data_IF_029034622908
#
_entry.id   IF_029034622908
#
_cell.length_a   1.000
_cell.length_b   1.000
_cell.length_c   1.000
_cell.angle_alpha   90.00
_cell.angle_beta   90.00
_cell.angle_gamma   90.00
#
_symmetry.space_group_name_H-M   'P 1'
#
loop_
_entity.id
_entity.type
_entity.pdbx_description
1 polymer ?
#
# COMPACT_ATOMS: atom_id res chain seq x y z
N UNK A 1 -22.05 -3.52 11.94
CA UNK A 1 -22.25 -3.56 10.69
C UNK A 1 -23.19 -4.61 10.97
N UNK A 2 -24.12 -5.09 10.48
CA UNK A 2 -25.25 -6.15 10.44
C UNK A 2 -25.76 -7.00 8.79
N UNK A 3 -25.97 -8.62 8.55
CA UNK A 3 -26.07 -9.01 7.51
C UNK A 3 -27.19 -8.02 6.12
N UNK A 4 -27.84 -6.83 6.72
CA UNK A 4 -28.81 -6.12 5.79
C UNK A 4 -27.67 -4.96 4.92
N UNK A 5 -26.48 -4.40 5.91
CA UNK A 5 -25.43 -3.52 5.22
C UNK A 5 -24.84 -4.31 4.54
N UNK A 6 -24.19 -5.76 4.44
CA UNK A 6 -23.88 -6.29 3.16
C UNK A 6 -24.68 -7.38 2.21
N UNK A 7 -25.45 -6.20 2.14
CA UNK A 7 -27.05 -7.34 1.00
C UNK A 7 -26.75 -6.02 -0.10
N UNK A 8 -26.09 -4.52 0.96
CA UNK A 8 -25.84 -3.71 -0.32
C UNK A 8 -24.38 -4.34 -1.87
N UNK A 9 -23.98 -5.05 -0.79
CA UNK A 9 -22.66 -5.96 -1.98
C UNK A 9 -22.66 -7.05 -2.33
N UNK A 10 -24.19 -7.44 -2.24
CA UNK A 10 -24.82 -8.87 -2.72
C UNK A 10 -24.24 -10.12 -1.67
N UNK A 11 -23.76 -9.90 -0.52
CA UNK A 11 -23.82 -10.79 0.26
C UNK A 11 -24.95 -10.58 1.31
N UNK A 12 -25.64 -11.63 0.94
CA UNK A 12 -27.07 -11.51 1.56
C UNK A 12 -27.19 -12.63 2.78
N UNK A 13 -26.35 -13.61 2.47
CA UNK A 13 -26.34 -14.86 3.41
C UNK A 13 -24.85 -15.11 3.74
N UNK A 14 -23.90 -14.49 4.29
CA UNK A 14 -22.74 -14.76 5.19
C UNK A 14 -23.10 -15.33 6.44
N UNK A 15 -22.20 -16.71 6.45
CA UNK A 15 -22.41 -17.04 8.21
C UNK A 15 -22.45 -16.48 9.22
N UNK A 16 -20.85 -15.56 9.13
CA UNK A 16 -20.94 -14.80 10.46
C UNK A 16 -20.22 -13.35 9.85
N UNK A 17 -20.49 -12.44 10.47
CA UNK A 17 -20.21 -11.18 10.26
C UNK A 17 -19.44 -10.38 11.37
N UNK A 18 -17.92 -10.40 10.93
CA UNK A 18 -17.13 -9.78 12.25
C UNK A 18 -16.35 -8.52 11.78
N UNK A 19 -17.03 -6.91 12.53
CA UNK A 19 -17.01 -6.27 12.44
C UNK A 19 -16.26 -5.08 13.11
N UNK A 20 -15.01 -4.89 12.57
CA UNK A 20 -14.18 -3.95 12.98
C UNK A 20 -13.37 -4.88 14.66
N UNK A 21 -13.18 -5.87 14.61
CA UNK A 21 -12.25 -6.40 15.79
C UNK A 21 -11.10 -5.75 16.22
N UNK A 22 -11.16 -6.27 17.47
CA UNK A 22 -9.69 -5.83 18.32
C UNK A 22 -8.61 -7.24 17.96
N UNK A 23 -7.23 -6.40 17.70
CA UNK A 23 -6.37 -7.23 17.24
C UNK A 23 -6.21 -8.79 18.02
N UNK A 24 -6.36 -9.12 19.54
CA UNK A 24 -6.62 -9.90 19.74
C UNK A 24 -7.11 -10.82 19.53
N UNK A 25 -8.50 -10.51 18.77
CA UNK A 25 -9.68 -11.39 18.32
C UNK A 25 -9.50 -12.13 17.08
N UNK A 26 -8.85 -10.81 16.54
CA UNK A 26 -8.29 -11.27 14.48
C UNK A 26 -6.97 -12.32 14.66
N UNK A 27 -5.97 -12.45 15.78
CA UNK A 27 -5.03 -13.08 16.07
C UNK A 27 -5.79 -14.48 16.48
N UNK A 28 -6.60 -14.83 17.39
CA UNK A 28 -7.60 -15.89 17.96
C UNK A 28 -8.19 -16.27 16.58
N UNK A 29 -9.00 -15.63 15.96
CA UNK A 29 -9.79 -15.86 14.29
C UNK A 29 -9.15 -16.73 13.89
N UNK A 30 -7.64 -15.97 13.74
CA UNK A 30 -6.88 -16.39 12.00
C UNK A 30 -6.10 -17.71 12.88
N UNK A 31 -5.24 -18.04 13.87
CA UNK A 31 -5.21 -19.10 14.07
C UNK A 31 -6.13 -20.52 14.59
N UNK A 32 -7.52 -19.94 14.92
CA UNK A 32 -8.54 -21.18 15.02
C UNK A 32 -8.78 -21.95 13.47
N UNK A 33 -8.76 -21.22 12.37
CA UNK A 33 -8.62 -21.28 11.10
C UNK A 33 -7.77 -21.86 10.57
N UNK A 34 -6.64 -21.86 10.67
CA UNK A 34 -5.24 -22.53 10.78
C UNK A 34 -4.95 -21.31 9.34
N UNK A 35 -4.93 -20.08 9.28
CA UNK A 35 -4.74 -18.58 8.72
C UNK A 35 -3.20 -18.86 9.07
N UNK A 36 -2.23 -18.73 9.97
CA UNK A 36 -1.50 -18.49 10.42
C UNK A 36 -0.96 -19.69 11.69
N UNK A 37 0.92 -18.99 12.05
CA UNK A 37 1.12 -19.70 13.63
C UNK A 37 1.49 -18.31 14.42
N UNK A 38 2.09 -18.22 15.47
CA UNK A 38 2.51 -17.38 16.29
C UNK A 38 3.96 -17.59 16.49
N UNK A 39 4.78 -16.70 16.02
CA UNK A 39 6.04 -16.75 16.20
C UNK A 39 6.52 -16.65 17.82
N UNK A 40 7.78 -17.22 18.21
CA UNK A 40 8.12 -16.59 19.86
C UNK A 40 7.98 -15.05 19.69
N UNK A 41 8.49 -14.84 19.16
CA UNK A 41 8.36 -13.25 19.33
C UNK A 41 6.38 -12.72 19.48
N UNK A 42 5.51 -13.35 19.16
CA UNK A 42 4.20 -13.17 19.21
C UNK A 42 3.77 -12.74 17.71
N UNK A 43 4.18 -12.44 16.84
CA UNK A 43 3.78 -12.33 15.91
C UNK A 43 3.17 -13.07 15.15
N UNK A 44 1.76 -12.89 14.49
CA UNK A 44 1.07 -13.94 13.56
C UNK A 44 1.73 -13.97 12.24
N UNK A 45 2.72 -14.98 11.89
CA UNK A 45 2.77 -15.73 10.75
C UNK A 45 2.29 -16.15 9.43
N UNK A 46 1.84 -16.23 8.63
CA UNK A 46 1.04 -16.56 7.27
C UNK A 46 1.54 -17.02 6.29
N UNK A 47 1.12 -17.53 5.49
CA UNK A 47 1.81 -18.40 4.31
C UNK A 47 1.05 -17.62 2.95
N UNK A 48 1.08 -16.58 1.91
CA UNK A 48 0.52 -16.12 0.74
C UNK A 48 0.04 -17.06 -0.18
N UNK A 49 0.61 -18.33 -0.02
CA UNK A 49 0.96 -19.78 -1.05
C UNK A 49 1.30 -18.81 -2.56
N UNK A 50 0.95 -19.12 -3.76
CA UNK A 50 1.26 -18.87 -4.86
C UNK A 50 1.58 -17.48 -4.98
N UNK A 51 0.78 -16.39 -4.49
CA UNK A 51 1.06 -14.83 -4.64
C UNK A 51 2.15 -14.63 -3.40
N UNK A 52 3.22 -14.50 -3.66
CA UNK A 52 3.80 -13.90 -2.78
C UNK A 52 4.43 -12.52 -2.90
N UNK A 53 3.54 -12.03 -3.66
CA UNK A 53 4.13 -10.64 -4.10
C UNK A 53 2.82 -10.18 -5.13
N UNK A 54 2.60 -8.81 -5.56
CA UNK A 54 1.81 -8.09 -6.11
C UNK A 54 2.07 -9.44 -7.73
N UNK A 55 0.63 -8.95 -8.30
CA UNK A 55 0.77 -9.46 -9.54
C UNK A 55 -0.10 -8.24 -10.65
N UNK A 56 0.81 -7.35 -11.09
CA UNK A 56 0.72 -6.69 -11.74
C UNK A 56 -0.02 -6.93 -13.09
N UNK A 57 0.27 -8.09 -13.51
CA UNK A 57 -0.63 -8.46 -14.74
C UNK A 57 -1.94 -8.62 -14.52
N UNK A 58 -2.23 -8.70 -13.44
CA UNK A 58 -3.94 -9.15 -12.97
C UNK A 58 -4.39 -8.17 -12.62
N UNK A 59 -3.59 -6.95 -12.52
CA UNK A 59 -4.60 -5.51 -11.95
C UNK A 59 -5.37 -5.16 -13.57
N UNK A 60 -6.73 -5.17 -13.33
CA UNK A 60 -7.37 -4.05 -14.33
C UNK A 60 -8.32 -3.15 -13.88
N UNK A 61 -8.83 -2.00 -14.70
CA UNK A 61 -9.71 -0.53 -14.58
C UNK A 61 -10.58 -0.68 -14.85
N UNK A 62 -12.12 -1.00 -14.84
CA UNK A 62 -13.45 -1.06 -15.47
C UNK A 62 -13.62 0.24 -16.17
N UNK A 63 -13.14 -0.39 -17.37
CA UNK A 63 -13.57 1.49 -18.76
C UNK A 63 -15.43 1.51 -18.31
N UNK A 64 -15.32 3.01 -18.10
CA UNK A 64 -16.40 3.42 -18.77
C UNK A 64 -16.77 4.55 -19.04
N UNK A 65 -17.87 5.43 -19.56
CA UNK A 65 -17.68 6.54 -20.63
C UNK A 65 -17.31 7.66 -19.18
N UNK A 66 -17.95 7.66 -17.94
CA UNK A 66 -17.57 8.61 -16.87
C UNK A 66 -16.16 8.21 -16.43
N UNK A 67 -15.28 7.96 -16.78
CA UNK A 67 -13.78 7.04 -16.41
C UNK A 67 -12.99 7.21 -17.57
N UNK A 68 -13.33 6.94 -18.95
CA UNK A 68 -12.65 6.27 -19.95
C UNK A 68 -11.38 8.01 -20.07
N UNK A 69 -11.69 8.66 -20.36
CA UNK A 69 -11.16 9.66 -20.34
C UNK A 69 -10.06 10.51 -19.48
N UNK A 70 -10.09 9.89 -18.02
CA UNK A 70 -9.34 9.95 -16.24
C UNK A 70 -8.33 9.22 -16.85
N UNK A 71 -8.03 8.22 -17.38
CA UNK A 71 -7.28 7.26 -16.87
C UNK A 71 -6.00 7.01 -18.02
N UNK A 72 -4.39 7.00 -18.32
CA UNK A 72 -4.07 6.72 -18.78
C UNK A 72 -4.20 5.35 -19.29
N UNK A 73 -4.34 4.72 -20.01
CA UNK A 73 -4.81 3.72 -20.39
C UNK A 73 -3.43 2.79 -21.25
N UNK A 74 -2.98 1.79 -20.74
CA UNK A 74 -2.02 1.14 -21.67
C UNK A 74 -1.31 -0.70 -21.16
N UNK A 75 -0.41 -0.55 -20.91
CA UNK A 75 0.26 -2.02 -20.32
C UNK A 75 0.15 -2.07 -18.59
N UNK A 76 0.28 -0.82 -18.20
CA UNK A 76 0.15 -0.77 -16.63
C UNK A 76 -1.71 -0.51 -15.95
N UNK A 77 -2.51 0.08 -16.62
CA UNK A 77 -3.73 0.65 -16.72
C UNK A 77 -4.69 -0.19 -17.44
N UNK A 78 -5.15 -1.49 -17.33
CA UNK A 78 -5.59 -2.61 -18.54
C UNK A 78 -6.86 -2.11 -18.41
N UNK A 79 -7.90 -2.45 -19.41
CA UNK A 79 -9.09 -1.89 -19.18
C UNK A 79 -9.86 -3.37 -18.92
N UNK A 80 -10.88 -3.37 -18.28
CA UNK A 80 -11.87 -4.56 -18.50
C UNK A 80 -12.89 -3.98 -18.39
N UNK A 81 -13.89 -4.90 -18.92
CA UNK A 81 -15.34 -4.08 -19.66
C UNK A 81 -16.11 -4.42 -18.36
N UNK A 82 -17.41 -3.42 -18.35
CA UNK A 82 -18.40 -3.80 -17.14
C UNK A 82 -19.03 -5.47 -17.25
N UNK A 83 -19.47 -5.78 -18.04
CA UNK A 83 -19.86 -7.14 -18.23
C UNK A 83 -19.11 -8.05 -17.93
N UNK A 84 -17.88 -8.52 -17.63
CA UNK A 84 -16.48 -8.87 -17.38
C UNK A 84 -16.60 -8.74 -15.49
N UNK A 85 -16.42 -7.44 -15.45
CA UNK A 85 -16.41 -6.99 -13.62
C UNK A 85 -17.42 -7.54 -12.90
N UNK A 86 -18.61 -7.57 -13.42
CA UNK A 86 -19.98 -7.93 -13.06
C UNK A 86 -20.01 -9.39 -12.80
N UNK A 87 -19.67 -9.77 -13.87
CA UNK A 87 -19.74 -11.63 -13.75
C UNK A 87 -18.73 -11.97 -12.79
N UNK A 88 -17.83 -11.47 -12.79
CA UNK A 88 -16.47 -11.59 -11.30
C UNK A 88 -16.74 -11.55 -10.48
N UNK A 89 -17.30 -10.28 -9.87
CA UNK A 89 -17.85 -10.08 -8.90
C UNK A 89 -19.32 -10.64 -8.35
N UNK A 90 -20.20 -11.11 -9.13
CA UNK A 90 -22.00 -11.81 -8.97
C UNK A 90 -20.92 -13.20 -8.21
N UNK A 91 -19.70 -13.92 -9.25
CA UNK A 91 -19.64 -15.15 -8.73
C UNK A 91 -18.58 -15.30 -7.39
N UNK A 92 -17.65 -13.83 -7.26
CA UNK A 92 -17.21 -13.99 -5.75
C UNK A 92 -17.85 -13.54 -5.04
N UNK A 93 -19.07 -12.86 -5.41
CA UNK A 93 -20.55 -12.72 -3.98
C UNK A 93 -21.08 -13.77 -4.11
N UNK A 94 -21.23 -14.55 -5.23
CA UNK A 94 -21.56 -15.70 -4.53
C UNK A 94 -21.16 -17.02 -3.87
N UNK A 95 -19.74 -16.81 -4.01
CA UNK A 95 -18.67 -17.82 -3.18
C UNK A 95 -18.86 -17.23 -1.94
N UNK A 96 -18.92 -16.28 -1.03
CA UNK A 96 -18.71 -15.56 -0.25
C UNK A 96 -20.38 -15.79 1.04
N UNK A 97 -21.32 -16.43 -0.10
CA UNK A 97 -22.62 -16.95 0.87
C UNK A 97 -21.95 -18.57 1.63
N UNK A 98 -22.70 -18.05 3.08
CA UNK A 98 -22.22 -19.18 4.25
C UNK A 98 -20.70 -19.37 4.31
N UNK A 99 -20.21 -18.18 4.23
CA UNK A 99 -18.85 -17.92 4.63
C UNK A 99 -18.76 -16.78 5.85
N UNK A 100 -17.62 -16.85 6.53
CA UNK A 100 -17.28 -15.86 7.54
C UNK A 100 -16.72 -14.64 6.73
N UNK A 101 -17.21 -13.38 7.42
CA UNK A 101 -17.00 -12.60 6.45
C UNK A 101 -16.66 -11.09 7.69
N UNK A 102 -15.04 -11.10 7.48
CA UNK A 102 -14.00 -9.77 8.62
C UNK A 102 -14.57 -8.35 8.05
N UNK A 103 -15.28 -7.77 8.49
CA UNK A 103 -15.29 -6.22 7.91
C UNK A 103 -14.46 -5.25 8.71
N UNK A 104 -13.57 -4.07 8.21
CA UNK A 104 -12.94 -3.43 8.73
C UNK A 104 -13.08 -2.15 8.40
N UNK A 105 -13.72 -1.05 8.81
CA UNK A 105 -14.21 0.46 8.15
C UNK A 105 -12.93 1.29 9.50
N UNK A 106 -12.10 1.81 8.21
CA UNK A 106 -10.97 2.80 8.08
C UNK A 106 -10.89 3.85 7.83
N UNK A 107 -10.24 4.66 7.47
CA UNK A 107 -9.01 5.53 7.18
C UNK A 107 -8.37 5.61 6.20
N UNK A 108 -8.28 6.55 5.24
CA UNK A 108 -6.86 6.77 4.51
C UNK A 108 -6.67 8.29 4.35
N UNK A 109 -5.40 8.77 4.79
CA UNK A 109 -5.43 9.78 4.63
C UNK A 109 -5.52 10.72 6.55
N UNK A 110 -4.32 10.76 6.71
CA UNK A 110 -4.16 11.34 8.07
C UNK A 110 -4.26 12.78 7.89
N UNK A 111 -4.61 13.81 6.73
CA UNK A 111 -4.75 15.07 7.02
C UNK A 111 -6.66 15.14 7.26
N UNK A 112 -7.13 15.50 8.22
CA UNK A 112 -8.63 15.58 8.69
C UNK A 112 -9.40 16.18 6.77
N UNK A 113 -8.85 16.93 6.66
CA UNK A 113 -9.26 17.55 5.03
C UNK A 113 -9.36 17.26 3.78
N UNK A 114 -8.08 15.90 3.85
CA UNK A 114 -8.55 15.00 2.83
C UNK A 114 -8.16 13.66 2.67
N UNK A 115 -8.93 13.04 3.54
CA UNK A 115 -9.44 11.45 4.45
C UNK A 115 -10.37 11.27 3.62
N UNK A 116 -10.20 10.09 3.97
CA UNK A 116 -11.08 8.58 2.89
C UNK A 116 -11.93 7.73 3.37
N UNK A 117 -12.97 7.43 3.66
CA UNK A 117 -13.72 6.19 4.28
C UNK A 117 -13.48 5.36 3.72
N UNK A 118 -12.56 4.43 4.01
CA UNK A 118 -12.55 2.65 3.30
C UNK A 118 -13.19 1.83 4.35
N UNK A 119 -13.63 0.62 3.21
CA UNK A 119 -14.57 -0.17 4.03
C UNK A 119 -14.04 -1.02 2.88
N UNK A 120 -13.40 -2.18 4.33
CA UNK A 120 -12.83 -3.63 4.03
C UNK A 120 -13.94 -5.17 4.04
N UNK A 121 -13.78 -5.62 3.12
CA UNK A 121 -14.31 -7.28 3.45
C UNK A 121 -13.85 -8.10 2.88
N UNK A 122 -13.62 -8.69 3.10
CA UNK A 122 -12.81 -9.95 3.07
C UNK A 122 -12.87 -11.20 4.09
N UNK A 123 -12.30 -12.22 2.92
CA UNK A 123 -12.70 -13.79 3.73
C UNK A 123 -11.58 -13.88 4.77
N UNK A 124 -10.40 -13.79 4.89
CA UNK A 124 -9.79 -14.04 5.84
C UNK A 124 -9.06 -12.72 7.15
N UNK A 125 -9.19 -13.61 8.95
CA UNK A 125 -9.05 -13.10 9.59
C UNK A 125 -7.81 -12.22 9.55
N UNK A 126 -6.61 -13.15 9.13
CA UNK A 126 -5.49 -12.49 8.84
C UNK A 126 -5.20 -11.39 8.15
N UNK A 127 -5.93 -11.23 6.84
CA UNK A 127 -5.64 -10.22 5.95
C UNK A 127 -6.56 -8.86 6.77
N UNK A 128 -7.66 -9.39 7.34
CA UNK A 128 -8.01 -8.43 8.59
C UNK A 128 -7.27 -7.55 9.67
N UNK A 129 -6.54 -8.65 9.73
CA UNK A 129 -5.22 -7.86 10.98
C UNK A 129 -4.65 -6.84 10.41
N UNK A 130 -3.97 -7.53 9.36
CA UNK A 130 -3.33 -6.53 8.13
C UNK A 130 -3.69 -5.38 7.62
N UNK A 131 -5.30 -4.96 7.39
CA UNK A 131 -5.83 -3.93 7.38
C UNK A 131 -6.09 -3.08 8.23
N UNK A 132 -6.35 -3.58 9.34
CA UNK A 132 -6.28 -3.37 10.86
C UNK A 132 -4.82 -2.79 10.97
N UNK A 133 -3.83 -2.65 10.80
CA UNK A 133 -2.65 -2.26 11.20
C UNK A 133 -2.28 -1.14 10.33
N UNK A 134 -2.38 -1.29 9.04
CA UNK A 134 -2.05 -0.55 7.91
C UNK A 134 -2.69 0.84 7.78
N UNK A 135 -4.13 0.58 7.88
CA UNK A 135 -5.05 1.61 7.60
C UNK A 135 -4.96 2.78 9.08
N UNK A 136 -5.75 4.15 8.65
CA UNK A 136 -5.62 4.39 10.04
C UNK A 136 -7.50 3.88 10.69
N UNK A 137 -7.02 3.59 11.56
CA UNK A 137 -8.11 3.22 13.02
C UNK A 137 -9.12 4.34 13.13
N UNK A 138 -10.43 4.20 13.05
CA UNK A 138 -11.34 4.66 13.68
C UNK A 138 -11.55 4.40 15.39
N UNK A 139 -11.32 6.01 15.95
CA UNK A 139 -12.12 5.64 16.96
C UNK A 139 -13.56 5.39 17.27
N UNK A 140 -13.94 4.71 18.70
CA UNK A 140 -15.29 4.81 19.03
C UNK A 140 -16.75 5.24 18.25
N UNK A 141 -16.11 6.72 18.57
CA UNK A 141 -16.94 7.73 17.96
C UNK A 141 -16.83 8.05 16.61
N UNK A 142 -15.96 7.76 16.02
CA UNK A 142 -16.03 7.71 14.44
C UNK A 142 -16.20 6.39 13.97
N UNK A 143 -16.33 5.79 14.30
CA UNK A 143 -16.93 4.24 13.91
C UNK A 143 -18.69 4.26 14.40
N UNK A 144 -18.82 4.77 15.29
CA UNK A 144 -20.49 4.45 15.92
C UNK A 144 -21.11 5.62 14.40
N UNK A 145 -20.05 7.15 13.95
CA UNK A 145 -20.58 7.97 12.75
C UNK A 145 -19.98 7.60 11.51
N UNK A 146 -19.81 6.60 11.35
CA UNK A 146 -18.72 6.39 9.99
C UNK A 146 -20.09 6.31 8.65
N UNK A 147 -21.10 5.61 8.88
CA UNK A 147 -21.93 6.04 7.54
C UNK A 147 -21.29 5.13 6.71
N UNK A 148 -21.94 5.85 5.06
CA UNK A 148 -21.27 4.93 4.18
C UNK A 148 -19.86 5.26 3.97
N UNK A 149 -19.37 4.47 3.37
CA UNK A 149 -17.67 4.99 3.10
C UNK A 149 -17.54 4.89 1.38
N UNK A 150 -16.65 6.03 1.56
CA UNK A 150 -16.28 6.88 -0.02
C UNK A 150 -15.66 5.61 -0.91
N UNK A 151 -15.25 4.37 -0.83
CA UNK A 151 -14.80 3.33 -1.01
C UNK A 151 -15.30 2.05 -0.70
N UNK A 152 -15.03 0.46 -1.25
CA UNK A 152 -15.15 -0.56 -0.72
C UNK A 152 -14.22 -1.61 -1.87
N UNK A 153 -13.83 -2.27 -0.83
CA UNK A 153 -13.20 -3.44 -1.25
C UNK A 153 -13.46 -4.87 -1.01
N UNK A 154 -13.85 -5.52 -2.06
CA UNK A 154 -14.25 -7.09 -1.45
C UNK A 154 -12.97 -7.88 -1.79
N UNK A 155 -12.28 -8.34 -1.23
CA UNK A 155 -11.19 -9.14 -0.96
C UNK A 155 -11.69 -10.91 -0.94
N UNK A 156 -11.66 -11.69 -1.51
CA UNK A 156 -11.91 -13.11 -1.17
C UNK A 156 -10.89 -14.22 -2.00
N UNK A 157 -9.96 -14.22 -0.94
CA UNK A 157 -8.35 -14.85 -1.42
C UNK A 157 -8.79 -16.62 -2.01
N UNK A 158 -9.52 -17.49 -1.33
CA UNK A 158 -9.98 -18.44 -1.60
C UNK A 158 -10.95 -18.55 -3.09
N UNK A 159 -11.50 -17.51 -3.05
CA UNK A 159 -12.17 -17.61 -4.70
C UNK A 159 -11.03 -17.02 -5.98
N UNK A 160 -11.55 -18.29 -6.92
CA UNK A 160 -10.08 -17.98 -8.04
C UNK A 160 -11.03 -18.38 -9.27
N UNK A 161 -10.37 -17.23 -10.33
CA UNK A 161 -10.98 -16.95 -12.11
C UNK A 161 -10.69 -18.42 -12.19
N UNK A 162 -11.51 -18.33 -13.66
CA UNK A 162 -11.19 -19.24 -14.53
C UNK A 162 -10.59 -18.72 -15.82
N UNK A 163 -9.41 -18.19 -16.08
CA UNK A 163 -9.18 -17.22 -17.05
C UNK A 163 -9.40 -17.36 -18.75
N UNK A 164 -9.84 -18.34 -18.92
CA UNK A 164 -10.92 -19.23 -20.06
C UNK A 164 -12.59 -18.82 -20.19
N UNK A 165 -12.93 -18.68 -18.78
CA UNK A 165 -14.53 -18.25 -18.68
C UNK A 165 -14.37 -16.69 -18.38
N UNK A 166 -13.69 -16.20 -17.48
CA UNK A 166 -13.90 -15.22 -16.37
C UNK A 166 -13.09 -13.95 -18.18
N UNK A 167 -12.01 -14.32 -19.13
CA UNK A 167 -11.38 -13.28 -19.26
C UNK A 167 -10.14 -12.53 -18.92
N UNK A 168 -9.85 -13.27 -17.92
CA UNK A 168 -8.53 -12.63 -17.01
C UNK A 168 -7.27 -13.25 -17.65
N UNK A 169 -6.10 -12.96 -17.15
CA UNK A 169 -5.10 -13.69 -17.60
C UNK A 169 -4.41 -14.37 -16.52
N UNK A 170 -5.07 -14.57 -15.06
CA UNK A 170 -4.52 -15.87 -14.41
C UNK A 170 -5.90 -16.23 -13.52
N UNK A 171 -5.79 -16.95 -11.98
CA UNK A 171 -6.69 -16.89 -11.37
C UNK A 171 -7.24 -15.93 -10.49
N UNK A 172 -6.09 -14.87 -10.61
CA UNK A 172 -6.41 -14.13 -9.36
C UNK A 172 -6.48 -12.72 -10.23
N UNK A 173 -7.22 -11.53 -9.88
CA UNK A 173 -7.87 -10.76 -10.65
C UNK A 173 -8.16 -9.57 -9.67
N UNK A 174 -7.38 -8.54 -9.59
CA UNK A 174 -7.52 -7.31 -9.03
C UNK A 174 -8.61 -5.95 -9.81
N UNK A 175 -9.72 -6.03 -9.59
CA UNK A 175 -10.44 -5.22 -10.61
C UNK A 175 -11.16 -3.82 -9.75
N UNK A 176 -10.62 -2.57 -9.91
CA UNK A 176 -10.57 -1.35 -9.76
C UNK A 176 -11.89 -0.64 -10.52
N UNK A 177 -13.32 -0.44 -9.93
CA UNK A 177 -14.27 0.60 -10.67
C UNK A 177 -14.05 1.62 -9.75
N UNK A 178 -14.12 2.41 -10.21
CA UNK A 178 -13.93 4.21 -10.16
C UNK A 178 -15.23 4.79 -9.61
N UNK A 179 -16.32 4.37 -10.86
CA UNK A 179 -17.45 4.73 -11.21
C UNK A 179 -18.34 3.93 -9.72
N UNK A 180 -18.41 3.03 -9.54
CA UNK A 180 -18.82 2.10 -8.53
C UNK A 180 -18.25 2.09 -6.96
N UNK A 181 -17.36 3.18 -6.95
CA UNK A 181 -16.32 3.28 -5.73
C UNK A 181 -15.69 1.39 -4.98
N UNK A 182 -15.34 0.63 -6.02
CA UNK A 182 -15.71 -0.63 -6.01
C UNK A 182 -14.49 -1.50 -6.32
N UNK A 183 -13.55 -1.96 -5.79
CA UNK A 183 -12.35 -3.03 -5.99
C UNK A 183 -12.94 -4.25 -5.31
N UNK A 184 -12.51 -5.11 -6.16
CA UNK A 184 -12.18 -6.61 -5.85
C UNK A 184 -11.20 -7.60 -5.97
N UNK A 185 -11.27 -8.16 -5.50
CA UNK A 185 -9.71 -8.67 -5.49
C UNK A 185 -10.15 -10.11 -5.48
N UNK A 186 -9.46 -10.90 -6.21
CA UNK A 186 -10.06 -12.56 -6.51
C UNK A 186 -8.46 -13.18 -6.40
N UNK A 187 -8.45 -14.40 -5.73
CA UNK A 187 -7.30 -15.39 -5.63
C UNK A 187 -6.06 -14.62 -5.22
N UNK A 188 -5.74 -13.93 -4.48
CA UNK A 188 -4.92 -13.53 -3.82
C UNK A 188 -4.51 -13.50 -2.32
N UNK A 189 -3.77 -14.36 -2.02
CA UNK A 189 -3.84 -13.98 -0.28
C UNK A 189 -2.78 -13.24 -0.18
N UNK A 190 -1.56 -12.65 -0.74
CA UNK A 190 -0.90 -11.48 -0.46
C UNK A 190 -1.75 -10.15 0.03
N UNK A 191 -1.23 -9.50 0.91
CA UNK A 191 -2.13 -8.59 1.83
C UNK A 191 -1.85 -7.25 1.11
N UNK A 192 -0.82 -7.07 0.40
CA UNK A 192 0.02 -5.96 -0.11
C UNK A 192 -1.20 -5.59 -1.44
N UNK A 193 -1.82 -6.60 -2.36
CA UNK A 193 -3.04 -6.16 -3.42
C UNK A 193 -3.58 -5.37 -2.35
N UNK A 194 -4.20 -5.70 -1.20
CA UNK A 194 -5.67 -4.68 -0.77
C UNK A 194 -4.78 -3.40 -0.59
N UNK A 195 -3.85 -3.33 0.38
CA UNK A 195 -2.52 -1.95 0.93
C UNK A 195 -2.86 -0.91 -0.54
N UNK A 196 -2.50 -1.41 -1.54
CA UNK A 196 -1.98 -0.89 -3.34
C UNK A 196 -3.38 -0.89 -3.78
N UNK A 197 -4.12 -1.35 -3.67
CA UNK A 197 -5.56 -1.24 -4.21
C UNK A 197 -6.38 0.44 -3.36
N UNK A 198 -5.95 0.31 -2.45
CA UNK A 198 -5.87 2.04 -1.66
C UNK A 198 -5.52 3.20 -1.78
N UNK A 199 -4.08 2.92 -2.32
CA UNK A 199 -3.17 3.64 -2.80
C UNK A 199 -4.06 4.32 -4.14
N UNK A 200 -3.89 3.26 -5.25
CA UNK A 200 -4.60 3.23 -6.42
C UNK A 200 -5.57 4.10 -6.27
N UNK A 201 -6.65 3.95 -5.70
CA UNK A 201 -7.37 5.10 -5.19
C UNK A 201 -7.45 6.02 -4.98
N UNK A 202 -6.43 6.27 -4.19
CA UNK A 202 -6.15 7.47 -3.54
C UNK A 202 -5.44 8.55 -4.55
N UNK A 203 -4.73 7.51 -5.37
CA UNK A 203 -3.91 8.50 -6.56
C UNK A 203 -5.19 8.86 -7.59
N UNK A 204 -6.29 8.33 -7.68
CA UNK A 204 -6.94 8.68 -8.52
C UNK A 204 -8.03 9.82 -8.17
N UNK A 205 -8.28 9.70 -6.61
CA UNK A 205 -9.02 10.32 -5.93
C UNK A 205 -8.61 12.21 -5.59
N UNK A 206 -7.15 11.96 -4.89
CA UNK A 206 -6.93 13.36 -4.42
C UNK A 206 -6.50 14.36 -5.63
N UNK A 207 -5.68 13.60 -6.53
CA UNK A 207 -5.65 14.81 -8.00
C UNK A 207 -7.01 15.75 -7.77
N UNK A 208 -7.96 15.42 -7.63
CA UNK A 208 -9.18 16.34 -8.11
C UNK A 208 -9.39 16.88 -7.10
N UNK A 209 -8.90 16.76 -5.90
CA UNK A 209 -9.30 17.61 -4.99
C UNK A 209 -8.22 18.61 -4.48
N UNK A 210 -6.86 18.63 -5.17
CA UNK A 210 -5.77 19.40 -5.92
C UNK A 210 -4.63 19.23 -4.43
N UNK A 211 -4.29 17.70 -4.59
CA UNK A 211 -4.05 16.79 -3.01
C UNK A 211 -2.58 16.20 -4.11
N UNK A 212 -1.44 16.44 -3.97
CA UNK A 212 -0.72 15.62 -4.64
C UNK A 212 -0.28 14.42 -3.95
N UNK A 213 -1.11 12.76 -4.57
CA UNK A 213 -0.51 11.74 -3.72
C UNK A 213 0.71 11.42 -4.76
N UNK A 214 1.92 10.86 -3.51
CA UNK A 214 2.97 10.53 -3.63
C UNK A 214 3.21 9.02 -3.35
N UNK A 215 4.21 8.25 -3.92
CA UNK A 215 4.96 6.84 -3.61
C UNK A 215 6.44 7.36 -2.94
N UNK A 216 6.47 7.92 -1.51
CA UNK A 216 7.67 8.33 -0.95
C UNK A 216 7.47 8.03 0.32
N UNK A 217 8.57 7.89 0.91
CA UNK A 217 8.50 8.31 2.57
C UNK A 217 8.69 10.04 2.85
N UNK A 218 8.26 10.06 3.98
CA UNK A 218 8.53 10.98 4.69
C UNK A 218 9.04 11.48 6.14
N UNK A 219 9.71 11.85 6.88
CA UNK A 219 10.17 12.59 7.95
C UNK A 219 9.95 14.08 8.23
N UNK A 220 10.52 14.33 9.46
CA UNK A 220 10.13 15.63 10.02
C UNK A 220 11.19 16.35 11.35
N UNK A 221 12.42 17.10 11.19
CA UNK A 221 12.76 17.60 12.48
C UNK A 221 12.10 18.18 13.34
N UNK A 222 12.41 17.51 14.86
CA UNK A 222 11.14 17.41 15.71
C UNK A 222 11.60 18.77 16.29
N UNK A 223 11.96 19.39 16.31
CA UNK A 223 12.53 21.11 16.44
C UNK A 223 12.13 22.14 15.56
N UNK A 224 12.30 21.91 14.54
CA UNK A 224 12.04 23.03 13.40
C UNK A 224 10.72 22.72 12.61
N UNK A 225 10.41 21.41 12.90
CA UNK A 225 9.28 20.82 11.93
C UNK A 225 9.46 20.83 10.68
N UNK A 226 10.83 20.95 10.56
CA UNK A 226 11.04 20.75 8.56
C UNK A 226 10.62 19.92 7.99
N UNK A 227 9.98 19.10 7.10
CA UNK A 227 9.67 18.12 6.21
C UNK A 227 10.58 17.98 5.42
N UNK A 228 11.09 16.30 4.77
CA UNK A 228 11.70 15.88 3.79
C UNK A 228 10.86 15.10 3.52
N UNK A 229 10.60 14.60 1.91
CA UNK A 229 10.45 13.54 1.38
C UNK A 229 11.09 12.60 0.69
N UNK A 230 11.23 11.24 0.23
CA UNK A 230 12.34 10.77 -0.21
C UNK A 230 11.44 9.97 -1.38
N UNK A 231 11.59 10.24 -2.50
CA UNK A 231 11.25 9.29 -3.50
C UNK A 231 12.38 8.37 -4.02
N UNK A 232 11.53 7.30 -4.76
CA UNK A 232 12.62 6.02 -4.88
C UNK A 232 11.83 4.77 -5.34
N UNK A 233 12.45 3.81 -5.63
CA UNK A 233 11.57 2.18 -5.90
C UNK A 233 12.27 1.92 -4.38
N UNK A 234 11.55 0.09 -5.04
CA UNK A 234 12.18 -0.52 -3.92
C UNK A 234 13.84 -1.16 -3.95
N UNK A 235 14.02 -0.91 -2.35
CA UNK A 235 15.54 -0.98 -2.01
C UNK A 235 16.74 -0.18 -2.77
N UNK A 236 16.04 1.10 -2.67
CA UNK A 236 16.47 2.66 -3.48
C UNK A 236 17.02 3.00 -1.81
N UNK A 237 16.47 2.62 -0.24
CA UNK A 237 16.59 3.17 0.57
C UNK A 237 15.95 3.91 1.35
N UNK A 238 14.50 4.33 1.11
CA UNK A 238 13.75 5.25 1.11
C UNK A 238 13.39 4.89 2.66
N UNK A 239 13.26 4.07 3.00
CA UNK A 239 12.68 3.44 4.63
C UNK A 239 13.64 3.83 5.31
N UNK A 240 14.98 3.59 4.59
CA UNK A 240 16.36 3.54 5.48
C UNK A 240 17.14 4.91 5.78
N UNK A 241 16.38 5.82 5.21
CA UNK A 241 16.91 6.87 5.11
C UNK A 241 15.74 8.00 5.55
N UNK A 242 14.44 7.25 5.29
CA UNK A 242 13.61 8.51 6.20
C UNK A 242 13.47 8.14 8.43
N UNK A 243 13.87 6.69 8.41
CA UNK A 243 14.18 6.06 9.65
C UNK A 243 15.14 6.88 10.21
N UNK A 244 15.83 8.16 10.11
CA UNK A 244 16.67 8.73 10.80
C UNK A 244 16.40 8.83 12.84
N UNK A 245 17.00 8.14 13.76
CA UNK A 245 16.35 8.37 14.95
C UNK A 245 16.26 9.69 15.16
N UNK A 246 17.42 10.78 14.95
CA UNK A 246 17.24 12.52 14.84
C UNK A 246 15.58 12.82 14.18
N UNK A 247 15.00 12.44 13.33
CA UNK A 247 13.93 12.56 12.62
C UNK A 247 12.61 11.96 13.39
N UNK A 248 11.36 12.44 13.27
CA UNK A 248 10.31 11.74 13.29
C UNK A 248 9.86 11.35 11.99
N UNK A 249 9.31 10.60 12.12
CA UNK A 249 8.98 9.78 10.61
C UNK A 249 7.70 9.83 10.95
N UNK A 250 6.81 10.13 9.60
CA UNK A 250 5.80 10.75 9.17
C UNK A 250 4.58 9.18 8.16
N UNK A 251 6.10 8.47 7.62
CA UNK A 251 5.55 7.03 7.02
C UNK A 251 6.59 7.39 6.28
N UNK A 252 6.64 5.53 5.76
CA UNK A 252 7.39 4.73 4.89
C UNK A 252 7.21 5.01 3.75
N UNK A 253 5.60 5.36 3.05
CA UNK A 253 5.41 4.60 1.17
C UNK A 253 4.81 5.27 0.95
N UNK A 254 3.37 5.67 1.46
CA UNK A 254 2.35 6.59 1.00
C UNK A 254 2.18 7.52 1.56
N UNK A 255 1.97 8.95 0.40
CA UNK A 255 1.90 10.17 1.25
C UNK A 255 0.88 11.18 0.00
N UNK A 256 0.46 12.23 0.45
CA UNK A 256 -0.48 13.37 0.15
C UNK A 256 0.28 14.47 0.45
N UNK A 257 0.21 15.43 -0.65
CA UNK A 257 1.23 16.77 -0.32
C UNK A 257 -0.69 17.91 -0.76
N UNK A 258 -1.27 18.41 0.81
CA UNK A 258 -1.93 19.38 0.39
C UNK A 258 -1.72 20.14 0.03
N UNK A 259 -2.34 21.57 0.32
CA UNK A 259 -1.64 22.64 0.54
C UNK A 259 -1.26 23.31 2.13
N UNK A 260 -1.69 22.09 3.06
CA UNK A 260 -1.16 22.40 4.58
C UNK A 260 -0.01 21.76 4.70
N UNK A 261 0.28 21.22 3.82
CA UNK A 261 1.61 20.47 3.91
C UNK A 261 1.27 18.56 3.68
N UNK A 262 2.18 17.67 4.11
CA UNK A 262 2.21 16.26 4.04
C UNK A 262 1.86 15.59 5.25
N UNK A 263 1.00 14.50 4.22
CA UNK A 263 0.10 13.72 5.22
C UNK A 263 0.52 12.20 4.79
N UNK A 264 0.44 11.64 5.82
CA UNK A 264 0.39 9.69 5.59
C UNK A 264 -1.03 9.36 5.35
N UNK A 265 -1.18 8.52 4.57
CA UNK A 265 -2.05 7.79 3.84
C UNK A 265 -2.56 6.65 4.47
N UNK A 266 -0.87 6.04 5.73
CA UNK A 266 -1.30 4.83 6.10
C UNK A 266 -1.38 5.33 7.30
N UNK A 267 -2.18 4.62 8.36
CA UNK A 267 -1.78 4.48 9.76
C UNK A 267 -0.72 2.99 10.32
N UNK A 268 0.06 2.49 9.15
CA UNK A 268 1.31 1.41 9.35
C UNK A 268 2.20 1.84 8.42
N UNK A 269 3.05 0.38 8.44
CA UNK A 269 4.04 0.26 7.40
C UNK A 269 4.27 -1.02 7.28
N UNK A 270 4.60 -1.54 5.55
CA UNK A 270 4.67 -2.88 5.15
C UNK A 270 6.24 -2.85 5.11
N UNK A 271 6.92 -3.33 5.72
CA UNK A 271 8.77 -3.71 5.57
C UNK A 271 8.72 -5.20 4.91
N UNK A 272 9.98 -4.59 3.84
CA UNK A 272 11.01 -6.04 3.67
C UNK A 272 11.42 -6.93 4.75
N UNK A 273 11.21 -8.30 5.26
CA UNK A 273 12.14 -8.93 6.52
C UNK A 273 13.44 -9.51 5.52
N UNK A 274 13.36 -9.72 4.12
CA UNK A 274 14.60 -10.43 3.52
C UNK A 274 15.81 -9.89 4.03
N UNK A 275 16.87 -10.42 4.73
CA UNK A 275 18.09 -9.80 4.95
C UNK A 275 17.93 -9.21 6.43
N UNK A 276 17.02 -9.16 7.33
CA UNK A 276 16.43 -7.98 8.28
C UNK A 276 17.76 -8.49 9.34
N UNK A 277 18.47 -7.03 9.57
CA UNK A 277 19.09 -7.51 11.04
C UNK A 277 18.79 -6.54 11.59
N UNK A 278 18.77 -6.83 13.69
CA UNK A 278 18.61 -5.78 14.59
C UNK A 278 19.62 -4.65 14.29
N UNK A 279 20.63 -4.65 14.11
CA UNK A 279 21.84 -4.06 13.92
C UNK A 279 21.41 -3.09 12.75
N UNK A 280 21.03 -3.04 11.63
CA UNK A 280 20.93 -2.27 11.00
C UNK A 280 19.25 -1.69 10.85
N UNK A 281 18.63 -2.21 11.02
CA UNK A 281 17.21 -1.56 11.34
C UNK A 281 16.54 -2.32 12.45
N UNK A 282 16.95 -1.66 13.93
CA UNK A 282 16.22 -2.26 14.86
C UNK A 282 14.86 -1.36 15.18
N UNK A 283 14.21 -0.87 14.21
CA UNK A 283 12.83 -0.36 14.18
C UNK A 283 11.51 -1.46 13.58
N UNK A 284 12.57 -1.84 12.78
CA UNK A 284 11.30 -2.83 11.75
C UNK A 284 11.62 -4.07 13.01
N UNK A 285 12.92 -4.36 12.84
CA UNK A 285 13.42 -5.53 14.31
C UNK A 285 12.37 -6.17 15.17
N UNK A 286 11.96 -4.90 15.76
CA UNK A 286 11.51 -4.45 17.65
C UNK A 286 9.71 -4.66 16.80
N UNK A 287 9.38 -4.07 15.80
CA UNK A 287 8.13 -4.15 15.33
C UNK A 287 7.98 -5.49 14.74
N UNK A 288 8.18 -6.78 14.93
CA UNK A 288 7.87 -8.10 14.81
C UNK A 288 7.75 -8.33 16.24
N UNK A 289 6.19 -8.25 17.02
CA UNK A 289 5.72 -8.53 17.87
C UNK A 289 4.21 -8.63 18.31
N UNK A 290 3.53 -9.22 19.32
CA UNK A 290 2.11 -9.40 18.94
C UNK A 290 1.48 -8.29 18.23
N UNK A 291 0.77 -8.62 17.27
CA UNK A 291 -0.37 -7.51 16.59
C UNK A 291 0.12 -7.04 15.72
N UNK A 292 1.57 -7.60 15.24
CA UNK A 292 2.04 -7.67 13.76
C UNK A 292 1.59 -8.52 12.69
N UNK A 293 1.77 -8.77 11.82
CA UNK A 293 1.10 -9.83 10.58
C UNK A 293 2.52 -10.01 9.73
N UNK A 294 3.02 -11.08 9.76
CA UNK A 294 4.73 -11.68 9.25
C UNK A 294 3.78 -12.30 8.17
N UNK A 295 4.64 -12.21 6.35
CA UNK A 295 4.22 -12.75 5.61
C UNK A 295 5.41 -13.49 4.80
N UNK A 296 5.17 -15.01 4.32
CA UNK A 296 6.19 -16.23 4.12
C UNK A 296 7.75 -15.44 4.62
N UNK A 297 7.95 -15.68 5.63
CA UNK A 297 9.19 -15.52 6.64
C UNK A 297 9.02 -17.01 6.76
N UNK A 298 10.44 -17.56 6.75
CA UNK A 298 10.89 -18.92 7.25
C UNK A 298 10.71 -18.63 8.51
N UNK A 299 10.05 -19.64 9.10
CA UNK A 299 10.12 -19.57 11.14
C UNK A 299 10.20 -21.75 11.39
N UNK A 300 11.26 -21.53 12.13
CA UNK A 300 11.72 -22.95 12.85
C UNK A 300 10.96 -23.42 14.08
N UNK A 301 10.94 -25.06 14.31
CA UNK A 301 10.50 -25.52 15.51
C UNK A 301 10.13 -24.66 16.24
N UNK A 302 11.06 -23.64 17.02
CA UNK A 302 11.03 -22.84 17.93
C UNK A 302 10.16 -21.49 18.42
N UNK A 303 9.71 -20.92 16.89
CA UNK A 303 9.01 -20.39 16.15
C UNK A 303 9.98 -18.95 16.24
N UNK A 304 11.45 -19.01 15.64
CA UNK A 304 12.25 -17.60 15.19
C UNK A 304 12.36 -18.13 14.01
N UNK A 305 12.62 -16.39 12.73
CA UNK A 305 12.42 -16.72 11.78
C UNK A 305 14.10 -16.69 11.38
N UNK A 306 14.03 -17.31 10.06
CA UNK A 306 15.00 -17.06 9.53
C UNK A 306 14.92 -16.22 8.58
N UNK A 307 15.32 -14.77 8.44
CA UNK A 307 15.28 -13.56 7.54
C UNK A 307 16.13 -13.56 6.59
N UNK A 308 17.26 -14.58 6.53
CA UNK A 308 18.16 -15.15 4.88
C UNK A 308 18.03 -16.09 4.31
N UNK A 309 16.46 -16.90 4.85
CA UNK A 309 16.00 -17.56 3.82
C UNK A 309 15.10 -17.49 2.77
N UNK A 310 15.17 -17.47 2.06
CA UNK A 310 14.23 -16.95 0.40
C UNK A 310 13.64 -18.38 -0.33
N UNK A 311 13.60 -19.02 0.15
CA UNK A 311 13.49 -20.39 -0.23
C UNK A 311 11.91 -20.44 -0.36
N UNK A 312 10.89 -19.60 0.10
CA UNK A 312 9.48 -19.43 0.16
C UNK A 312 9.47 -18.09 -1.22
N UNK A 313 10.00 -17.04 -0.71
CA UNK A 313 10.23 -15.68 -1.16
C UNK A 313 11.37 -14.61 -1.30
N UNK A 314 11.80 -13.37 -2.23
CA UNK A 314 12.80 -12.72 -1.67
C UNK A 314 11.71 -11.69 -1.37
N UNK A 315 10.52 -11.66 -0.82
CA UNK A 315 8.76 -11.03 -1.13
C UNK A 315 8.97 -10.97 0.34
N UNK A 316 9.74 -11.37 1.03
CA UNK A 316 8.87 -11.76 2.90
C UNK A 316 8.93 -10.20 3.15
N UNK A 317 7.53 -10.11 4.07
CA UNK A 317 7.05 -9.10 4.20
C UNK A 317 6.98 -9.50 6.27
N UNK A 318 6.87 -7.51 6.90
CA UNK A 318 5.94 -7.31 8.67
C UNK A 318 4.93 -6.47 8.00
N UNK A 319 4.18 -6.48 8.42
CA UNK A 319 2.95 -5.18 8.73
C UNK A 319 2.64 -5.16 9.81
N UNK A 320 2.79 -3.86 10.00
CA UNK A 320 2.62 -3.26 11.60
C UNK A 320 2.25 -1.56 11.84
N UNK A 321 1.17 -1.57 12.73
CA UNK A 321 1.05 -0.20 13.33
C UNK A 321 2.06 0.50 13.19
N UNK A 322 1.72 2.13 12.70
CA UNK A 322 2.86 2.88 12.54
C UNK A 322 3.62 2.98 14.45
N UNK A 323 2.95 2.97 15.11
CA UNK A 323 3.07 3.61 16.61
C UNK A 323 3.68 2.67 17.27
N UNK A 324 4.05 1.25 16.52
CA UNK A 324 5.55 0.27 16.84
C UNK A 324 6.78 1.05 16.66
N UNK A 325 6.59 2.19 16.09
CA UNK A 325 7.97 2.98 15.92
C UNK A 325 7.99 4.15 16.73
N UNK A 326 8.83 4.07 17.72
CA UNK A 326 8.71 5.15 19.17
C UNK A 326 9.12 6.69 18.17
N UNK A 327 10.19 6.92 17.05
CA UNK A 327 9.99 8.12 17.08
C UNK A 327 9.11 8.47 15.95
N UNK A 328 7.75 7.69 15.53
CA UNK A 328 6.75 8.29 14.58
C UNK A 328 6.10 9.29 15.10
N UNK A 329 5.77 10.39 13.89
CA UNK A 329 4.88 11.36 14.01
C UNK A 329 3.21 11.23 14.14
N UNK A 330 2.81 10.93 15.01
CA UNK A 330 1.01 10.87 15.56
C UNK A 330 0.40 11.80 15.65
N UNK A 331 -0.62 12.19 14.70
CA UNK A 331 -1.10 11.18 13.41
C UNK A 331 -1.01 11.26 12.04
N UNK A 332 0.30 11.75 11.50
CA UNK A 332 0.89 11.18 10.41
C UNK A 332 0.96 12.42 9.51
N UNK A 333 1.06 13.69 10.09
CA UNK A 333 1.11 15.08 9.34
C UNK A 333 2.26 15.84 9.62
N UNK A 334 2.87 16.25 8.65
CA UNK A 334 4.13 17.28 8.46
C UNK A 334 3.77 18.27 8.01
N UNK A 335 4.40 19.57 7.80
CA UNK A 335 4.30 20.89 7.46
C UNK A 335 4.90 20.87 5.66
N UNK A 336 4.68 21.90 5.18
CA UNK A 336 4.93 21.48 3.73
C UNK A 336 6.80 21.35 3.94
N UNK A 337 7.01 20.38 2.69
CA UNK A 337 8.02 19.53 2.49
C UNK A 337 9.43 20.92 2.35
N UNK A 338 10.39 20.88 2.72
CA UNK A 338 11.41 21.74 2.77
C UNK A 338 12.58 21.31 1.57
N UNK A 339 12.65 19.90 1.28
CA UNK A 339 13.59 19.33 1.06
C UNK A 339 12.68 18.02 0.40
N UNK A 340 13.24 17.88 -1.31
CA UNK A 340 12.72 17.22 -1.97
C UNK A 340 14.11 16.16 -2.25
N UNK A 341 14.21 14.67 -2.02
CA UNK A 341 14.89 13.37 -2.43
C UNK A 341 14.61 12.18 -3.80
N UNK A 342 14.92 12.63 -4.39
CA UNK A 342 14.95 11.16 -5.14
C UNK A 342 16.35 10.32 -5.37
N UNK A 343 16.09 9.16 -4.70
CA UNK A 343 16.96 7.83 -4.62
C UNK A 343 16.66 7.44 -5.82
N UNK A 344 17.92 6.89 -5.54
CA UNK A 344 18.80 6.38 -7.28
C UNK A 344 19.54 5.07 -7.17
N UNK A 345 19.62 3.81 -7.47
CA UNK A 345 20.35 2.96 -7.11
C UNK A 345 20.63 3.07 -9.04
N UNK A 346 22.57 4.01 -8.96
CA UNK A 346 23.30 3.80 -10.17
C UNK A 346 23.83 2.41 -10.05
N UNK A 347 23.99 1.54 -10.82
CA UNK A 347 24.54 0.41 -10.68
C UNK A 347 25.62 0.21 -11.66
N UNK A 348 25.67 1.19 -12.72
CA UNK A 348 26.79 1.78 -14.23
C UNK A 348 27.02 2.74 -13.77
N UNK A 349 27.55 3.54 -12.69
CA UNK A 349 28.38 4.82 -12.35
C UNK A 349 27.69 5.94 -13.50
N UNK A 350 26.72 6.08 -14.02
CA UNK A 350 26.04 7.15 -14.73
C UNK A 350 25.91 8.66 -14.07
N UNK A 351 25.15 8.58 -12.88
CA UNK A 351 24.74 10.09 -12.57
C UNK A 351 25.73 9.64 -11.05
N UNK A 352 26.05 10.98 -10.52
CA UNK A 352 26.71 12.10 -9.63
C UNK A 352 26.39 11.36 -8.13
N UNK A 353 26.87 11.03 -7.47
CA UNK A 353 26.71 10.40 -5.87
C UNK A 353 25.61 11.19 -5.25
N UNK A 354 25.69 12.52 -5.46
CA UNK A 354 24.49 13.45 -5.04
C UNK A 354 24.89 14.70 -6.03
N UNK A 355 23.64 15.14 -6.21
CA UNK A 355 23.59 16.16 -6.92
C UNK A 355 22.64 17.16 -6.82
N UNK A 356 22.38 18.21 -6.80
CA UNK A 356 21.36 19.39 -6.50
C UNK A 356 20.79 19.98 -7.92
N UNK A 357 19.61 19.47 -8.00
CA UNK A 357 18.92 19.35 -9.36
C UNK A 357 17.96 21.05 -8.87
N UNK A 358 18.27 21.62 -10.61
CA UNK A 358 17.03 22.48 -10.67
C UNK A 358 15.69 21.95 -10.96
N UNK A 359 14.20 22.85 -10.86
CA UNK A 359 13.27 22.73 -11.48
C UNK A 359 13.06 22.06 -12.51
N UNK A 360 13.27 22.05 -13.69
CA UNK A 360 13.67 21.04 -15.05
C UNK A 360 14.29 19.50 -14.76
N UNK A 361 15.43 19.80 -14.16
CA UNK A 361 15.67 18.21 -14.00
C UNK A 361 14.99 18.04 -12.61
N UNK A 362 14.84 18.04 -11.66
CA UNK A 362 14.07 17.46 -10.77
C UNK A 362 12.61 17.17 -11.31
N UNK A 363 11.82 17.74 -12.38
CA UNK A 363 10.59 17.15 -12.96
C UNK A 363 10.94 16.19 -14.24
N UNK A 364 12.38 16.36 -14.62
CA UNK A 364 12.55 15.20 -15.53
C UNK A 364 13.07 13.67 -14.78
N UNK A 365 13.57 14.13 -13.58
CA UNK A 365 13.69 12.64 -12.67
C UNK A 365 12.73 12.40 -11.84
N UNK A 366 11.34 13.20 -11.58
CA UNK A 366 10.10 13.01 -11.18
C UNK A 366 9.33 12.08 -12.45
N UNK A 367 9.62 12.64 -13.35
CA UNK A 367 8.59 11.74 -14.74
C UNK A 367 9.42 10.49 -15.35
N UNK A 368 10.80 10.50 -15.27
CA UNK A 368 11.10 9.53 -15.51
C UNK A 368 11.37 8.10 -14.74
N UNK A 369 11.77 8.49 -13.15
CA UNK A 369 11.78 7.81 -12.40
C UNK A 369 13.07 6.70 -12.31
N UNK A 370 14.30 6.64 -12.69
CA UNK A 370 15.18 6.30 -13.36
C UNK A 370 15.70 5.51 -12.20
N UNK A 371 16.15 4.24 -11.96
CA UNK A 371 16.65 3.69 -11.13
C UNK A 371 17.13 2.20 -11.56
N UNK A 372 18.60 1.79 -11.14
CA UNK A 372 18.74 0.28 -11.44
C UNK A 372 17.64 -0.82 -10.02
N UNK A 373 17.47 -1.49 -10.97
CA UNK A 373 16.91 -2.75 -10.55
C UNK A 373 18.07 -3.66 -9.87
N UNK A 374 18.34 -3.78 -8.87
CA UNK A 374 19.64 -4.65 -8.31
C UNK A 374 19.15 -5.99 -7.87
N UNK A 375 20.14 -7.21 -8.00
CA UNK A 375 19.78 -8.46 -7.45
C UNK A 375 19.07 -8.61 -6.83
N UNK A 376 17.64 -9.47 -6.68
CA UNK A 376 17.11 -9.98 -5.18
C UNK A 376 15.97 -8.48 -5.29
N UNK A 377 15.72 -7.59 -5.74
CA UNK A 377 15.06 -6.83 -5.29
C UNK A 377 13.30 -7.55 -5.96
N UNK A 378 13.38 -7.94 -7.11
CA UNK A 378 12.46 -8.35 -7.86
C UNK A 378 13.02 -9.94 -8.03
N UNK A 379 11.72 -10.66 -8.10
CA UNK A 379 11.83 -12.06 -8.49
C UNK A 379 12.29 -12.51 -10.15
N UNK A 380 13.73 -12.76 -10.32
CA UNK A 380 14.02 -13.12 -11.50
C UNK A 380 15.26 -12.15 -11.95
N UNK A 381 14.97 -11.28 -11.05
CA UNK A 381 16.44 -9.92 -11.36
C UNK A 381 17.83 -10.71 -10.66
N UNK A 382 18.60 -10.98 -11.52
CA UNK A 382 19.83 -11.76 -11.22
C UNK A 382 21.18 -10.65 -11.77
N UNK A 383 20.68 -9.79 -12.07
CA UNK A 383 21.78 -8.81 -12.22
C UNK A 383 20.87 -7.23 -12.13
N UNK A 384 22.06 -6.33 -12.27
CA UNK A 384 21.38 -4.91 -11.99
C UNK A 384 20.85 -4.74 -13.74
N UNK A 385 19.78 -4.03 -14.12
CA UNK A 385 18.88 -3.19 -14.68
C UNK A 385 18.43 -2.02 -14.82
N UNK A 386 19.27 -1.44 -15.91
CA UNK A 386 18.45 -0.26 -16.31
C UNK A 386 16.49 -0.24 -16.37
N UNK A 387 15.97 0.20 -14.88
CA UNK A 387 14.64 0.75 -15.06
C UNK A 387 13.98 2.08 -15.14
N UNK A 388 12.91 2.15 -15.25
CA UNK A 388 11.92 3.55 -15.33
C UNK A 388 10.42 3.18 -14.63
N UNK A 389 10.43 4.17 -13.78
CA UNK A 389 8.86 3.71 -13.02
C UNK A 389 8.54 4.95 -13.27
N UNK A 390 7.62 5.83 -14.14
CA UNK A 390 7.23 7.47 -14.24
C UNK A 390 6.99 7.66 -12.20
N UNK A 391 7.04 8.75 -11.98
CA UNK A 391 6.67 8.95 -10.40
C UNK A 391 6.96 8.22 -9.32
N UNK A 392 8.18 7.78 -9.52
CA UNK A 392 8.44 6.42 -9.04
C UNK A 392 7.34 5.12 -8.39
N UNK A 393 5.97 5.29 -8.53
CA UNK A 393 4.55 4.75 -8.73
C UNK A 393 3.60 4.00 -9.60
N UNK A 394 4.43 4.21 -10.81
CA UNK A 394 3.73 3.88 -11.86
C UNK A 394 2.63 2.92 -12.24
N UNK A 395 2.84 1.70 -11.37
CA UNK A 395 1.70 0.54 -11.15
C UNK A 395 0.92 1.09 -10.04
N UNK A 396 0.78 2.46 -10.14
CA UNK A 396 -0.52 2.69 -9.12
C UNK A 396 -1.29 4.33 -9.89
N UNK A 397 -0.29 4.67 -10.04
CA UNK A 397 -0.95 5.76 -11.02
C UNK A 397 -1.80 6.01 -12.06
N UNK A 398 -3.37 5.95 -11.78
CA UNK A 398 -4.20 6.03 -13.05
C UNK A 398 -4.45 6.59 -14.25
N UNK A 399 -3.94 7.67 -13.87
CA UNK A 399 -4.10 9.19 -14.56
C UNK A 399 -3.19 9.14 -15.01
N UNK A 400 -3.20 9.99 -16.52
CA UNK A 400 -1.83 10.48 -17.03
C UNK A 400 -0.94 11.10 -15.97
N UNK A 401 0.36 10.99 -16.40
CA UNK A 401 1.71 11.16 -15.75
C UNK A 401 1.96 13.03 -15.40
N UNK A 402 1.36 13.50 -16.71
CA UNK A 402 1.65 14.94 -16.58
C UNK A 402 0.49 15.69 -15.59
N UNK A 403 -0.17 14.91 -15.06
CA UNK A 403 -1.56 15.72 -14.06
C UNK A 403 -0.93 15.83 -12.64
N UNK A 404 0.16 14.44 -12.41
CA UNK A 404 0.97 14.75 -11.15
C UNK A 404 1.97 15.72 -11.10
N UNK A 405 2.68 15.26 -12.12
CA UNK A 405 4.11 16.07 -12.64
C UNK A 405 3.83 17.59 -12.37
N UNK A 406 2.49 18.13 -13.18
CA UNK A 406 2.14 19.71 -13.05
C UNK A 406 1.82 20.03 -11.61
N UNK A 407 1.16 18.89 -11.13
CA UNK A 407 0.98 19.36 -9.34
C UNK A 407 2.14 19.53 -9.12
N UNK A 408 2.90 19.10 -8.74
CA UNK A 408 4.54 19.44 -8.65
C UNK A 408 4.85 20.45 -8.34
N UNK A 409 5.44 20.37 -9.89
CA UNK A 409 5.67 21.70 -10.06
C UNK A 409 4.66 22.97 -10.02
N UNK A 410 3.64 23.41 -9.45
CA UNK A 410 2.67 24.21 -8.82
C UNK A 410 3.35 24.20 -7.46
N UNK A 411 3.28 23.30 -6.89
CA UNK A 411 3.52 23.00 -5.38
C UNK A 411 5.03 23.35 -4.95
N UNK A 412 6.28 22.97 -6.10
CA UNK A 412 7.56 23.29 -5.69
C UNK A 412 7.70 24.98 -6.17
N UNK A 413 6.51 25.26 -6.85
CA UNK A 413 6.65 26.92 -7.25
C UNK A 413 6.42 28.17 -6.34
N UNK A 414 5.34 27.68 -5.43
CA UNK A 414 4.86 28.22 -4.42
C UNK A 414 5.44 28.41 -3.01
N UNK A 415 6.44 27.43 -3.07
CA UNK A 415 7.38 27.67 -1.70
C UNK A 415 9.05 28.36 -2.22
N UNK A 416 8.62 29.46 -2.48
CA UNK A 416 9.68 30.21 -2.57
C UNK A 416 11.54 29.99 -2.98
N UNK A 417 12.00 30.98 -3.82
CA UNK A 417 13.30 30.63 -4.57
C UNK A 417 14.50 29.43 -3.50
N UNK A 418 13.87 29.09 -2.17
CA UNK A 418 14.80 28.47 -1.24
C UNK A 418 14.47 26.96 -0.86
N UNK A 419 13.78 26.36 -1.82
CA UNK A 419 13.55 25.01 -1.65
C UNK A 419 15.13 24.28 -2.98
N UNK A 420 15.39 23.13 -2.33
CA UNK A 420 16.76 22.39 -2.70
C UNK A 420 16.16 20.64 -3.17
N UNK A 421 15.89 20.34 -4.64
CA UNK A 421 15.70 19.10 -4.41
C UNK A 421 17.05 18.35 -4.67
N UNK A 422 17.45 17.47 -4.26
CA UNK A 422 18.36 16.47 -4.67
C UNK A 422 17.68 15.36 -4.73
N UNK A 423 19.32 14.68 -5.51
CA UNK A 423 19.30 13.50 -6.19
C UNK A 423 20.27 12.71 -5.55
N UNK A 424 20.24 11.00 -5.12
CA UNK A 424 20.80 10.20 -4.68
C UNK A 424 21.16 9.14 -5.27
#
# INVERSE_FOLDING_TARGET
MDAKELAKYGIINPKNVYHNLSVPQLVEHALARGEGKLSAAGALTVLTGKYTGRSPKDKFIVDTPTVHDSIAWGSVNVPITREKFDKIREKLVAYLQNRDVFVFDGFAGADPACTKKFRIINEMASQNLFIHQLLIRPTAEELANYGDPDFTILAAPGFKCIPEIDGVNSEAAIMIDYEQKLVVIAGSQYSGEIKKSVFSVMNYLMPQEGVLPMHCSANMDPETHETAVFFGLSGTGKTTLSADPNRKLIGDDEHGWSDHGIFNFEGGCYAKCIGLKKENEPEIYNAIRFGSLVENVVMNDAGEYDFDDDSLTENTRVGYPVDFIDNAEIPGVGGIPKVVIFLTADAFGVLPPISRLDENAAMYHFVTGFTSKLAGTERGVTEPQPTFSTLFGEPFMPMDPSVYANMLDRKSTRLNSSHHSISY
#
